data_IF_566529612743
#
_entry.id   IF_566529612743
#
_cell.length_a   1.000
_cell.length_b   1.000
_cell.length_c   1.000
_cell.angle_alpha   90.00
_cell.angle_beta   90.00
_cell.angle_gamma   90.00
#
_symmetry.space_group_name_H-M   'P 1'
#
loop_
_entity.id
_entity.type
_entity.pdbx_description
1 polymer ?
#
# COMPACT_ATOMS: atom_id res chain seq x y z
N UNK A 1 10.61 -11.99 10.42
CA UNK A 1 9.32 -11.30 10.72
C UNK A 1 7.96 -11.95 10.91
N UNK A 2 7.12 -12.03 11.60
CA UNK A 2 5.72 -12.36 11.75
C UNK A 2 5.17 -11.16 12.37
N UNK A 3 4.01 -10.82 12.11
CA UNK A 3 2.96 -10.00 12.37
C UNK A 3 1.52 -10.59 12.58
N UNK A 4 1.00 -10.66 13.77
CA UNK A 4 -0.42 -11.02 14.09
C UNK A 4 -1.27 -10.08 14.20
N UNK A 5 -2.45 -10.04 14.24
CA UNK A 5 -3.13 -9.02 14.30
C UNK A 5 -4.24 -9.95 14.47
N UNK A 6 -5.06 -9.48 16.11
CA UNK A 6 -6.11 -10.57 16.76
C UNK A 6 -7.36 -9.54 17.36
N UNK A 7 -8.23 -9.76 16.34
CA UNK A 7 -9.34 -9.28 17.22
C UNK A 7 -8.97 -7.36 17.28
N UNK A 8 -8.74 -6.74 16.50
CA UNK A 8 -8.20 -5.34 16.34
C UNK A 8 -9.63 -4.53 16.26
N UNK A 9 -10.12 -3.57 16.69
CA UNK A 9 -10.63 -2.80 16.67
C UNK A 9 -10.15 -0.86 17.34
N UNK A 10 -10.45 -0.17 16.02
CA UNK A 10 -9.98 1.37 16.17
C UNK A 10 -11.26 1.88 16.71
N UNK A 11 -11.47 3.12 17.78
CA UNK A 11 -12.48 3.86 17.35
C UNK A 11 -11.56 5.64 17.70
N UNK A 12 -11.75 6.01 16.91
CA UNK A 12 -11.66 7.40 17.43
C UNK A 12 -11.65 8.71 18.11
N UNK A 13 -11.51 9.46 18.81
CA UNK A 13 -12.42 9.79 19.80
C UNK A 13 -13.65 10.92 19.46
N UNK A 14 -13.76 10.90 17.90
CA UNK A 14 -14.73 11.67 17.82
C UNK A 14 -16.26 10.60 17.23
N UNK A 15 -15.72 9.33 17.80
CA UNK A 15 -16.55 8.51 17.67
C UNK A 15 -16.64 7.43 16.38
N UNK A 16 -15.92 7.84 15.42
CA UNK A 16 -16.01 6.79 13.88
C UNK A 16 -14.83 5.88 14.30
N UNK A 17 -15.64 4.84 14.18
CA UNK A 17 -14.85 3.08 14.24
C UNK A 17 -14.33 3.12 13.19
N UNK A 18 -12.76 3.18 12.91
CA UNK A 18 -12.02 2.87 11.43
C UNK A 18 -11.41 1.46 11.29
N UNK A 19 -11.68 0.82 12.35
CA UNK A 19 -11.44 -0.61 11.95
C UNK A 19 -12.42 -1.54 13.34
N UNK A 20 -12.63 -2.60 12.65
CA UNK A 20 -13.64 -3.58 13.34
C UNK A 20 -13.84 -5.01 13.28
N UNK A 21 -12.96 -5.79 14.80
CA UNK A 21 -12.62 -6.50 14.94
C UNK A 21 -11.63 -7.49 13.83
N UNK A 22 -10.61 -6.98 13.20
CA UNK A 22 -9.56 -7.50 12.20
C UNK A 22 -8.81 -8.68 12.91
N UNK A 23 -9.13 -9.68 12.06
CA UNK A 23 -7.82 -10.58 12.21
C UNK A 23 -7.01 -10.62 10.67
N UNK A 24 -5.96 -10.35 11.04
CA UNK A 24 -4.69 -10.89 9.44
C UNK A 24 -3.26 -11.41 10.64
N UNK A 25 -2.77 -12.15 9.92
CA UNK A 25 -1.37 -12.64 9.85
C UNK A 25 -0.68 -12.08 8.40
N UNK A 26 0.91 -11.30 8.88
CA UNK A 26 1.45 -11.00 8.18
C UNK A 26 3.05 -11.28 8.17
N UNK A 27 3.71 -11.65 6.91
CA UNK A 27 4.71 -12.64 7.67
C UNK A 27 5.66 -12.40 6.21
N UNK A 28 7.40 -12.20 6.59
CA UNK A 28 8.28 -11.93 5.28
C UNK A 28 8.75 -13.65 5.02
N UNK A 29 9.44 -13.55 4.07
CA UNK A 29 9.43 -12.48 3.09
C UNK A 29 8.31 -12.70 2.08
N UNK A 30 7.29 -11.67 1.55
CA UNK A 30 6.35 -11.21 1.03
C UNK A 30 5.83 -9.58 0.54
N UNK A 31 5.50 -9.30 -0.52
CA UNK A 31 5.20 -8.09 -0.64
C UNK A 31 3.33 -8.42 -0.89
N UNK A 32 3.30 -7.40 0.14
CA UNK A 32 1.56 -7.82 0.39
C UNK A 32 0.80 -6.26 -0.12
N UNK A 33 0.00 -6.24 -0.94
CA UNK A 33 -0.95 -5.16 -1.40
C UNK A 33 -2.27 -4.99 -0.34
N UNK A 34 -2.78 -3.97 0.39
CA UNK A 34 -3.54 -3.69 1.07
C UNK A 34 -4.20 -2.53 -0.08
N UNK A 35 -5.70 -3.04 -0.28
CA UNK A 35 -6.56 -2.46 -1.36
C UNK A 35 -7.68 -2.08 -0.42
N UNK A 36 -8.31 -0.46 -0.95
CA UNK A 36 -9.17 -0.19 -0.08
C UNK A 36 -10.11 0.94 -0.72
N UNK A 37 -11.25 1.34 -0.81
CA UNK A 37 -11.47 2.51 -1.00
C UNK A 37 -11.23 3.92 0.00
N UNK A 38 -10.77 5.31 -0.34
CA UNK A 38 -10.47 6.01 0.77
C UNK A 38 -11.81 5.94 1.97
N UNK A 39 -10.80 5.77 3.29
CA UNK A 39 -11.45 5.96 4.31
C UNK A 39 -12.30 4.19 4.85
N UNK A 40 -11.39 2.87 4.11
CA UNK A 40 -12.18 1.97 3.95
C UNK A 40 -11.04 1.30 5.50
N UNK A 41 -10.05 2.60 5.79
CA UNK A 41 -9.38 1.72 7.62
C UNK A 41 -7.95 1.46 6.82
N UNK A 42 -7.32 1.94 5.63
CA UNK A 42 -5.69 1.55 5.31
C UNK A 42 -5.11 2.02 6.11
N UNK A 43 -4.63 3.69 5.61
CA UNK A 43 -4.24 4.15 7.16
C UNK A 43 -4.21 3.91 8.57
N UNK A 44 -4.75 3.78 8.89
CA UNK A 44 -5.26 3.68 9.97
C UNK A 44 -4.62 2.46 10.97
N UNK A 45 -5.07 1.36 9.56
CA UNK A 45 -4.09 0.58 9.88
C UNK A 45 -2.82 0.25 10.42
N UNK A 46 -1.56 1.08 8.86
CA UNK A 46 -0.63 1.05 9.12
C UNK A 46 0.33 2.00 10.41
N UNK A 47 -1.12 2.94 10.70
CA UNK A 47 -0.82 3.93 11.86
C UNK A 47 -0.64 2.47 13.10
N UNK A 48 -1.87 2.16 13.12
CA UNK A 48 -1.26 0.72 14.22
C UNK A 48 -0.34 -0.07 14.25
N UNK A 49 0.26 -0.37 13.01
CA UNK A 49 1.33 -1.46 12.62
C UNK A 49 2.94 -0.68 12.85
N UNK A 50 2.76 0.73 13.08
CA UNK A 50 3.75 1.33 13.22
C UNK A 50 3.79 2.12 14.89
N UNK A 51 3.12 1.48 15.40
CA UNK A 51 2.92 1.95 16.73
C UNK A 51 2.69 3.46 16.88
N UNK A 52 1.81 3.93 16.40
CA UNK A 52 1.64 5.66 15.90
C UNK A 52 0.17 5.79 16.75
N UNK A 53 -0.57 4.87 16.48
CA UNK A 53 -1.92 4.40 17.41
C UNK A 53 -1.72 3.15 18.19
N UNK A 54 -2.46 3.23 18.95
CA UNK A 54 -3.01 1.79 19.82
C UNK A 54 -4.09 1.72 19.24
N UNK A 55 -4.70 0.08 19.76
CA UNK A 55 -5.83 -0.22 19.31
C UNK A 55 -6.69 0.31 20.67
N UNK A 56 -8.28 0.28 20.22
CA UNK A 56 -9.05 -0.05 20.73
C UNK A 56 -9.40 -1.28 21.27
N UNK A 57 -9.28 -2.22 21.34
CA UNK A 57 -9.26 -3.25 21.41
C UNK A 57 -8.84 -4.10 20.45
N UNK A 58 -8.46 -5.51 20.87
CA UNK A 58 -7.66 -6.91 20.49
C UNK A 58 -6.20 -6.36 20.94
N UNK A 59 -5.25 -7.13 19.77
CA UNK A 59 -3.78 -7.36 19.75
C UNK A 59 -3.08 -6.90 18.75
N UNK A 60 -1.83 -6.97 18.48
CA UNK A 60 -0.98 -6.74 17.48
C UNK A 60 0.34 -7.50 17.84
N UNK A 61 0.64 -8.64 17.66
CA UNK A 61 2.52 -9.18 18.08
C UNK A 61 2.91 -9.07 16.79
N UNK A 62 3.95 -8.94 17.16
CA UNK A 62 5.62 -8.97 16.33
C UNK A 62 6.62 -9.82 16.74
N UNK A 63 6.45 -11.17 15.99
CA UNK A 63 7.53 -12.42 16.17
C UNK A 63 7.19 -12.94 17.68
N UNK A 64 6.09 -13.40 17.62
CA UNK A 64 4.88 -13.36 19.48
C UNK A 64 5.14 -12.33 19.92
N UNK A 65 5.23 -10.97 20.45
CA UNK A 65 6.14 -10.34 21.44
C UNK A 65 4.77 -9.14 21.09
N UNK A 66 3.95 -8.81 22.15
CA UNK A 66 2.64 -7.87 22.34
C UNK A 66 3.72 -6.41 21.73
N UNK A 67 2.88 -5.37 20.42
CA UNK A 67 3.72 -4.54 19.75
C UNK A 67 4.38 -3.45 21.30
N UNK A 68 3.05 -3.12 21.84
CA UNK A 68 3.40 -2.36 23.39
C UNK A 68 4.49 -2.47 23.75
N UNK A 69 4.92 -3.72 23.64
CA UNK A 69 5.93 -4.12 24.48
C UNK A 69 7.50 -3.93 23.64
N UNK A 70 7.14 -4.23 22.27
CA UNK A 70 8.63 -4.09 21.30
C UNK A 70 8.48 -3.14 20.27
N UNK A 71 8.04 -2.03 21.07
CA UNK A 71 8.00 -1.02 19.48
C UNK A 71 9.21 -0.13 19.66
N UNK A 72 10.06 -0.04 20.51
CA UNK A 72 11.54 0.51 20.13
C UNK A 72 11.98 -0.34 19.33
N UNK A 73 12.06 -2.06 19.39
CA UNK A 73 12.51 -2.88 18.77
C UNK A 73 12.31 -2.90 16.89
N UNK A 74 10.39 -2.82 17.14
CA UNK A 74 9.75 -2.71 15.76
C UNK A 74 10.34 -1.05 15.06
N UNK A 75 9.95 -0.63 15.40
CA UNK A 75 10.76 0.96 14.74
C UNK A 75 12.56 1.04 14.77
N UNK A 76 13.14 0.33 15.26
CA UNK A 76 14.61 0.10 14.67
C UNK A 76 14.69 -0.70 13.36
N UNK A 77 13.70 -1.47 12.91
CA UNK A 77 13.32 -2.68 11.29
C UNK A 77 12.41 -1.78 10.93
N UNK A 78 12.11 -0.51 11.10
CA UNK A 78 10.57 -0.44 10.42
C UNK A 78 11.41 0.94 9.31
N UNK A 79 10.78 0.59 7.79
CA UNK A 79 10.95 1.76 7.11
C UNK A 79 9.24 2.31 6.72
N UNK A 80 8.54 3.48 6.74
CA UNK A 80 7.54 3.70 6.86
C UNK A 80 7.47 5.17 6.02
N UNK A 81 6.96 4.95 4.75
CA UNK A 81 6.22 6.27 4.07
C UNK A 81 4.55 6.81 4.61
N UNK A 82 4.50 7.41 5.03
CA UNK A 82 3.41 8.00 5.18
C UNK A 82 2.51 8.50 3.65
N UNK A 83 1.02 8.40 3.41
CA UNK A 83 0.58 9.46 2.76
C UNK A 83 1.20 10.59 2.37
N UNK A 84 0.63 11.50 3.56
CA UNK A 84 1.68 12.94 3.87
C UNK A 84 2.65 12.65 4.78
N UNK A 85 3.94 13.32 4.26
CA UNK A 85 4.90 13.04 4.47
C UNK A 85 5.68 14.54 4.38
N UNK A 86 6.39 15.16 6.41
CA UNK A 86 6.68 16.30 5.78
C UNK A 86 8.12 16.14 5.37
N UNK A 87 8.61 17.12 4.31
CA UNK A 87 10.30 17.27 4.28
C UNK A 87 11.21 19.19 4.32
N UNK A 88 11.79 18.76 4.79
CA UNK A 88 12.39 19.94 5.20
C UNK A 88 13.43 20.31 4.09
N UNK A 89 12.33 21.08 3.83
CA UNK A 89 12.62 22.42 2.05
C UNK A 89 14.02 23.22 1.74
N UNK A 90 14.82 23.34 3.39
CA UNK A 90 16.04 24.11 3.12
C UNK A 90 16.91 23.07 3.14
N UNK A 91 16.76 22.12 3.19
CA UNK A 91 17.37 21.08 3.51
C UNK A 91 18.35 20.34 2.01
N UNK A 92 19.00 20.51 1.59
CA UNK A 92 19.54 19.13 0.54
C UNK A 92 19.12 17.60 0.64
N UNK A 93 18.74 17.06 -0.01
CA UNK A 93 18.31 15.33 -0.42
C UNK A 93 19.10 14.93 0.94
N UNK A 94 20.56 14.74 0.62
CA UNK A 94 21.86 14.19 1.27
C UNK A 94 21.52 14.44 2.61
N UNK A 95 21.48 15.87 3.11
CA UNK A 95 21.28 16.55 4.35
C UNK A 95 19.79 15.61 5.50
N UNK A 96 19.45 15.95 4.42
CA UNK A 96 17.42 15.32 5.05
C UNK A 96 17.88 13.59 5.29
N UNK A 97 18.40 13.19 4.43
CA UNK A 97 18.62 11.38 4.54
C UNK A 97 19.39 11.34 5.77
N UNK A 98 20.41 12.10 6.22
CA UNK A 98 21.23 12.28 7.45
C UNK A 98 20.68 12.56 8.70
N UNK A 99 19.51 13.70 8.49
CA UNK A 99 19.00 13.72 10.07
C UNK A 99 18.20 13.06 10.23
N UNK A 100 17.25 12.23 9.44
CA UNK A 100 16.80 10.68 9.56
C UNK A 100 17.82 9.47 9.70
N UNK A 101 18.33 9.44 8.94
CA UNK A 101 20.07 8.20 9.57
C UNK A 101 20.23 8.33 10.97
N UNK A 102 20.47 9.85 11.35
CA UNK A 102 20.69 10.30 12.73
C UNK A 102 19.92 10.08 13.83
N UNK A 103 18.42 10.25 13.50
CA UNK A 103 16.95 9.60 14.11
C UNK A 103 16.92 8.43 14.36
N UNK A 104 17.22 7.53 13.37
CA UNK A 104 17.57 6.29 13.17
C UNK A 104 18.48 5.47 14.51
N UNK A 105 19.91 6.17 14.48
CA UNK A 105 20.45 5.61 15.25
C UNK A 105 21.65 5.46 14.22
N UNK A 106 21.78 5.29 12.68
CA UNK A 106 22.52 4.61 12.64
C UNK A 106 24.05 5.20 12.13
N UNK A 107 25.00 4.21 12.43
CA UNK A 107 26.36 4.24 12.97
C UNK A 107 27.05 4.24 11.36
N UNK A 108 26.93 3.30 10.53
CA UNK A 108 27.44 4.09 9.16
C UNK A 108 26.33 4.59 8.10
N UNK A 109 26.01 5.94 8.51
CA UNK A 109 24.52 6.42 7.80
C UNK A 109 25.16 6.73 6.24
N UNK A 110 26.53 7.12 6.29
CA UNK A 110 26.76 7.78 4.88
C UNK A 110 26.90 6.83 3.76
N UNK A 111 27.29 5.28 4.02
CA UNK A 111 27.10 4.28 3.27
C UNK A 111 25.69 4.07 2.43
N UNK A 112 24.49 4.03 4.08
CA UNK A 112 23.07 3.59 3.70
C UNK A 112 22.31 5.00 3.19
N UNK A 113 23.06 6.13 3.60
CA UNK A 113 22.56 7.13 2.40
C UNK A 113 22.89 7.23 0.75
N UNK A 114 23.78 6.51 0.66
CA UNK A 114 24.23 6.62 -0.29
C UNK A 114 23.41 5.59 -2.04
N UNK A 115 23.36 4.45 -0.47
CA UNK A 115 22.50 3.21 -1.27
C UNK A 115 21.01 3.81 -1.16
N UNK A 116 20.06 4.38 0.01
CA UNK A 116 18.92 4.78 -0.52
C UNK A 116 18.85 5.92 -1.58
N UNK A 117 19.69 6.50 -1.84
CA UNK A 117 19.72 7.52 -2.62
C UNK A 117 19.47 7.36 -4.16
N UNK A 118 20.80 5.95 -4.15
CA UNK A 118 21.07 5.54 -5.94
C UNK A 118 19.90 4.16 -6.18
N UNK A 119 19.35 3.43 -4.86
CA UNK A 119 17.75 3.06 -5.18
C UNK A 119 16.67 3.79 -5.48
N UNK A 120 16.19 4.91 -5.50
CA UNK A 120 15.53 5.73 -5.95
C UNK A 120 16.02 6.63 -7.46
N UNK A 121 17.12 6.71 -7.96
CA UNK A 121 17.58 7.41 -9.13
C UNK A 121 17.67 9.03 -8.81
N UNK A 122 18.27 9.51 -7.39
CA UNK A 122 18.33 10.53 -7.38
C UNK A 122 19.84 11.26 -7.50
N UNK A 123 20.89 10.30 -7.92
CA UNK A 123 22.22 10.88 -7.29
C UNK A 123 22.69 11.76 -8.03
N UNK A 124 22.01 12.72 -9.12
CA UNK A 124 22.60 13.84 -9.36
C UNK A 124 21.83 14.75 -8.93
N UNK A 125 20.60 14.82 -7.87
CA UNK A 125 19.80 15.86 -7.16
C UNK A 125 20.35 15.49 -5.84
N UNK A 126 21.62 14.36 -5.29
CA UNK A 126 21.60 14.61 -3.78
C UNK A 126 22.16 15.62 -3.18
N UNK A 127 22.35 16.65 -3.98
CA UNK A 127 23.28 18.16 -4.05
C UNK A 127 21.76 19.08 -3.67
N UNK A 128 20.93 18.97 -4.83
CA UNK A 128 19.74 19.79 -4.58
C UNK A 128 18.87 19.91 -3.38
N UNK A 129 18.54 20.88 -2.87
CA UNK A 129 17.51 21.76 -2.13
C UNK A 129 16.12 21.21 -2.32
N UNK A 130 15.68 20.45 -1.34
CA UNK A 130 14.34 19.12 -1.38
C UNK A 130 13.14 20.77 -1.86
N UNK A 131 13.28 21.97 -1.77
CA UNK A 131 12.06 22.84 -2.31
C UNK A 131 12.48 23.04 -3.84
N UNK A 132 13.53 22.96 -4.53
CA UNK A 132 13.78 22.82 -5.70
C UNK A 132 13.36 21.39 -6.84
N UNK A 133 12.93 20.46 -6.02
CA UNK A 133 12.61 18.89 -6.53
C UNK A 133 11.44 19.22 -7.00
N UNK A 134 11.03 18.20 -7.78
CA UNK A 134 9.53 17.76 -8.59
C UNK A 134 8.41 16.99 -7.53
N UNK A 135 7.58 17.16 -7.79
CA UNK A 135 6.42 16.24 -6.51
C UNK A 135 6.82 14.70 -6.77
N UNK A 136 7.38 13.80 -8.18
CA UNK A 136 7.51 12.97 -8.26
C UNK A 136 9.35 12.83 -7.33
N UNK A 137 10.18 13.40 -7.66
CA UNK A 137 11.37 13.39 -7.04
C UNK A 137 11.22 13.70 -5.56
N UNK A 138 10.36 14.43 -4.50
CA UNK A 138 10.27 14.88 -3.26
C UNK A 138 9.35 13.52 -3.16
N UNK A 139 8.64 12.87 -3.71
CA UNK A 139 8.50 11.17 -3.43
C UNK A 139 9.34 10.27 -3.58
N UNK A 140 10.46 10.11 -4.47
CA UNK A 140 11.62 9.42 -4.28
C UNK A 140 12.01 9.49 -3.33
N UNK A 141 12.18 10.52 -2.25
CA UNK A 141 13.16 11.28 -1.10
C UNK A 141 12.43 10.63 0.10
N UNK A 142 11.30 10.44 -0.21
CA UNK A 142 10.39 9.97 0.97
C UNK A 142 10.62 8.34 1.05
N UNK A 143 10.52 7.88 -0.13
CA UNK A 143 11.06 6.19 -0.14
C UNK A 143 12.39 5.89 0.11
N UNK A 144 13.22 6.87 0.13
CA UNK A 144 14.46 6.98 0.34
C UNK A 144 14.60 6.67 1.64
N UNK A 145 14.15 7.63 2.60
CA UNK A 145 13.82 7.65 3.88
C UNK A 145 13.88 6.37 4.59
N UNK A 146 12.23 5.88 3.90
CA UNK A 146 11.91 4.81 4.67
C UNK A 146 12.75 3.72 4.09
N UNK A 147 13.74 3.40 2.97
CA UNK A 147 14.80 2.09 2.81
C UNK A 147 16.13 2.73 3.67
N UNK A 148 16.41 3.49 4.55
CA UNK A 148 17.39 3.73 5.25
C UNK A 148 17.30 2.53 6.53
N UNK A 149 18.99 2.35 6.61
CA UNK A 149 18.97 1.27 7.96
C UNK A 149 18.83 0.08 7.20
N UNK A 150 18.37 -0.53 6.17
CA UNK A 150 17.97 -2.05 5.46
C UNK A 150 16.79 -2.55 6.67
N UNK A 151 15.77 -2.19 6.44
CA UNK A 151 14.50 -2.01 7.36
C UNK A 151 13.87 -3.83 7.19
N UNK A 152 13.74 -4.46 8.23
CA UNK A 152 12.79 -5.92 7.96
C UNK A 152 11.57 -5.84 7.49
N UNK A 153 11.03 -4.85 7.83
CA UNK A 153 9.88 -4.49 7.77
C UNK A 153 9.76 -2.89 7.26
N UNK A 154 8.78 -2.66 5.98
CA UNK A 154 8.38 -1.64 5.01
C UNK A 154 7.15 -1.60 4.96
N UNK A 155 6.72 -0.40 5.18
CA UNK A 155 5.28 0.19 4.88
C UNK A 155 5.27 1.75 3.72
N UNK A 156 4.36 1.53 3.28
CA UNK A 156 4.44 2.38 1.75
C UNK A 156 2.80 2.62 1.61
N UNK A 157 1.86 4.18 2.87
CA UNK A 157 0.81 4.39 2.04
C UNK A 157 1.07 5.43 1.08
N UNK A 158 -0.03 4.72 0.01
CA UNK A 158 0.19 5.30 -1.37
C UNK A 158 1.68 5.62 -2.38
N UNK A 159 2.31 4.97 -2.13
CA UNK A 159 3.66 5.78 -2.32
C UNK A 159 3.96 5.89 -4.06
N UNK A 160 2.59 5.58 -4.70
CA UNK A 160 3.12 5.55 -6.37
C UNK A 160 1.65 6.92 -7.35
N UNK A 161 1.18 7.17 -5.97
CA UNK A 161 0.67 8.72 -6.36
C UNK A 161 1.57 9.86 -6.79
N UNK A 162 0.96 10.53 -8.01
CA UNK A 162 1.74 11.58 -8.58
C UNK A 162 2.91 11.21 -9.43
N UNK A 163 3.03 10.19 -9.38
CA UNK A 163 4.19 9.27 -10.62
C UNK A 163 3.87 8.78 -11.82
N UNK A 164 4.68 9.61 -12.69
CA UNK A 164 4.38 8.81 -14.26
C UNK A 164 4.64 7.38 -14.30
N UNK A 165 4.23 6.95 -15.82
CA UNK A 165 4.12 5.43 -15.98
C UNK A 165 5.70 4.99 -15.43
N UNK A 166 6.63 5.36 -16.09
CA UNK A 166 8.16 4.87 -16.00
C UNK A 166 8.05 4.72 -14.51
N UNK A 167 8.31 6.11 -14.11
CA UNK A 167 8.37 5.72 -12.24
C UNK A 167 8.08 4.75 -11.42
N UNK A 168 6.41 4.76 -11.99
CA UNK A 168 6.01 3.63 -11.25
C UNK A 168 6.18 2.10 -11.47
N UNK A 169 7.05 1.84 -12.52
CA UNK A 169 7.54 0.41 -13.13
C UNK A 169 8.41 0.30 -12.35
N UNK A 170 9.15 1.79 -12.48
CA UNK A 170 10.52 1.51 -11.39
C UNK A 170 10.70 1.24 -10.16
N UNK A 171 9.64 1.73 -9.22
CA UNK A 171 8.95 1.61 -7.57
C UNK A 171 8.72 0.19 -7.78
N UNK A 172 7.73 -0.26 -8.53
CA UNK A 172 7.60 -1.48 -8.40
C UNK A 172 8.39 -2.69 -8.51
N UNK A 173 9.44 -2.40 -9.02
CA UNK A 173 10.59 -3.39 -9.03
C UNK A 173 11.57 -3.54 -8.00
N UNK A 174 11.38 -2.10 -7.66
CA UNK A 174 12.21 -1.79 -5.84
C UNK A 174 11.31 -2.64 -4.70
N UNK A 175 9.93 -2.30 -5.19
CA UNK A 175 9.48 -2.99 -4.01
C UNK A 175 9.61 -4.46 -3.64
N UNK A 176 9.24 -5.37 -5.43
CA UNK A 176 9.82 -6.23 -5.37
C UNK A 176 10.85 -7.09 -5.10
N UNK A 177 11.86 -5.96 -5.43
CA UNK A 177 13.16 -6.74 -4.76
C UNK A 177 13.06 -6.63 -3.26
N UNK A 178 12.99 -5.54 -2.58
CA UNK A 178 12.65 -5.44 -1.52
C UNK A 178 12.26 -6.96 -0.56
N UNK A 179 11.06 -6.90 -1.22
CA UNK A 179 10.39 -8.27 -0.67
C UNK A 179 10.84 -9.69 -0.20
N UNK A 180 12.02 -10.13 -1.44
CA UNK A 180 12.84 -10.77 -1.44
C UNK A 180 13.03 -11.80 0.01
N UNK A 181 13.58 -10.79 0.75
CA UNK A 181 13.87 -10.98 2.39
C UNK A 181 13.48 -10.30 3.20
N UNK A 182 12.45 -9.49 2.89
CA UNK A 182 12.24 -9.15 4.02
C UNK A 182 9.94 -8.49 4.02
N UNK A 183 9.40 -7.82 4.91
CA UNK A 183 7.71 -7.92 4.97
C UNK A 183 7.71 -6.11 3.96
N UNK A 184 7.14 -6.56 3.29
CA UNK A 184 6.43 -5.23 2.53
C UNK A 184 5.02 -5.39 2.20
N UNK A 185 4.49 -3.90 3.17
CA UNK A 185 3.28 -3.56 2.96
C UNK A 185 2.74 -2.63 2.17
N UNK A 186 2.23 -2.72 0.96
CA UNK A 186 1.78 -1.53 0.14
C UNK A 186 0.49 -1.20 0.43
N UNK A 187 -0.08 0.04 0.64
CA UNK A 187 -1.27 0.54 0.47
C UNK A 187 -1.39 1.25 -0.83
N UNK A 188 -2.68 0.93 -1.56
CA UNK A 188 -3.16 1.44 -2.72
C UNK A 188 -4.57 1.53 -3.59
N UNK A 189 -5.23 2.11 -4.22
CA UNK A 189 -6.24 1.94 -4.82
C UNK A 189 -6.06 2.08 -6.54
N UNK A 190 -4.39 1.50 -6.95
CA UNK A 190 -3.92 1.36 -8.33
C UNK A 190 -4.15 -0.37 -8.36
N UNK A 191 -5.44 -0.78 -9.11
CA UNK A 191 -4.89 -2.45 -9.26
C UNK A 191 -4.09 -2.77 -9.77
N UNK A 192 -3.64 -1.67 -10.86
CA UNK A 192 -1.75 -2.41 -11.81
C UNK A 192 -0.88 -2.25 -11.19
N UNK A 193 -0.76 -1.69 -9.61
CA UNK A 193 0.56 -1.23 -8.90
C UNK A 193 0.72 -3.02 -7.75
N UNK A 194 -0.86 -3.60 -7.98
CA UNK A 194 -0.89 -4.87 -6.92
C UNK A 194 -0.30 -5.96 -7.75
N UNK A 195 -1.28 -5.74 -8.87
CA UNK A 195 -1.97 -7.06 -9.57
C UNK A 195 -0.59 -7.81 -10.35
N UNK A 196 0.65 -7.00 -10.59
CA UNK A 196 1.84 -7.62 -11.21
C UNK A 196 3.01 -8.17 -10.28
N UNK A 197 3.21 -7.33 -8.95
CA UNK A 197 4.23 -7.45 -8.39
C UNK A 197 3.48 -8.14 -6.37
N UNK A 198 2.53 -8.46 -6.03
CA UNK A 198 1.69 -8.59 -4.93
C UNK A 198 1.44 -10.00 -4.80
N UNK A 199 2.57 -10.80 -3.91
CA UNK A 199 2.87 -12.41 -3.26
C UNK A 199 0.88 -12.42 -2.75
N UNK A 200 0.08 -11.56 -2.03
CA UNK A 200 -0.68 -11.56 -1.30
C UNK A 200 -1.31 -9.64 -1.59
N UNK A 201 -2.75 -10.32 -1.02
CA UNK A 201 -3.75 -9.03 -1.18
C UNK A 201 -4.33 -8.90 0.36
N UNK A 202 -4.52 -7.79 0.92
CA UNK A 202 -5.74 -7.06 1.75
C UNK A 202 -6.53 -6.63 0.73
N UNK A 203 -7.90 -6.65 0.84
CA UNK A 203 -9.36 -6.10 0.86
C UNK A 203 -9.61 -5.53 1.78
N UNK A 204 -9.94 -4.51 2.17
CA UNK A 204 -10.44 -3.55 3.42
C UNK A 204 -11.76 -2.90 2.68
N UNK A 205 -12.72 -2.53 3.39
CA UNK A 205 -13.53 -2.00 3.49
C UNK A 205 -14.59 -2.12 4.30
N UNK A 206 -15.29 -0.64 4.94
CA UNK A 206 -15.66 -0.11 6.05
C UNK A 206 -15.21 -0.72 7.27
N UNK A 207 -13.56 -0.52 7.65
CA UNK A 207 -12.84 -1.27 8.52
C UNK A 207 -13.51 -2.73 8.51
N UNK A 208 -13.25 -3.63 8.09
CA UNK A 208 -13.17 -5.32 7.97
C UNK A 208 -12.46 -5.78 6.69
N UNK A 209 -11.84 -6.52 6.62
CA UNK A 209 -11.33 -7.38 5.81
C UNK A 209 -12.24 -8.31 5.11
N UNK A 210 -12.49 -7.78 3.99
CA UNK A 210 -13.23 -8.68 2.82
C UNK A 210 -12.68 -9.92 2.59
N UNK A 211 -11.49 -9.91 1.81
CA UNK A 211 -10.84 -10.92 1.26
C UNK A 211 -8.93 -10.50 1.83
N UNK A 212 -8.23 -12.06 2.00
CA UNK A 212 -6.94 -12.25 1.98
C UNK A 212 -6.54 -13.40 1.27
N UNK A 213 -5.59 -13.32 0.56
CA UNK A 213 -5.15 -14.10 -0.65
C UNK A 213 -4.04 -13.58 -1.59
N UNK A 214 -4.26 -14.04 -2.61
CA UNK A 214 -3.06 -13.99 -4.23
C UNK A 214 -4.30 -13.39 -4.99
N UNK A 215 -3.73 -12.55 -5.66
CA UNK A 215 -4.58 -11.90 -7.07
C UNK A 215 -5.08 -13.02 -7.66
N UNK A 216 -4.60 -13.76 -7.94
CA UNK A 216 -5.43 -15.22 -8.94
C UNK A 216 -6.43 -15.65 -8.33
N UNK A 217 -6.29 -15.91 -6.80
CA UNK A 217 -7.80 -16.21 -6.32
C UNK A 217 -8.82 -15.28 -5.84
N UNK A 218 -8.44 -13.65 -5.90
CA UNK A 218 -9.35 -12.67 -6.06
C UNK A 218 -9.83 -13.07 -7.44
N UNK A 219 -9.10 -13.25 -8.43
CA UNK A 219 -9.84 -12.87 -9.92
C UNK A 219 -10.60 -14.33 -9.87
N UNK A 220 -10.15 -15.51 -9.45
CA UNK A 220 -11.31 -17.08 -9.89
C UNK A 220 -12.50 -16.23 -8.54
N UNK A 221 -12.29 -15.88 -7.91
CA UNK A 221 -13.52 -15.04 -6.52
C UNK A 221 -14.40 -14.20 -7.50
N UNK A 222 -14.00 -13.45 -8.67
CA UNK A 222 -14.70 -12.85 -9.61
C UNK A 222 -15.41 -14.04 -10.85
N UNK A 223 -14.80 -14.97 -10.75
CA UNK A 223 -15.15 -15.70 -11.82
C UNK A 223 -17.26 -16.06 -12.03
N UNK A 224 -17.40 -15.69 -13.28
CA UNK A 224 -18.88 -15.83 -13.46
C UNK A 224 -19.43 -14.95 -12.92
N UNK A 225 -19.34 -14.13 -12.15
CA UNK A 225 -20.03 -12.89 -11.55
C UNK A 225 -19.57 -11.41 -12.37
N UNK A 226 -18.28 -11.63 -13.32
CA UNK A 226 -18.11 -9.96 -14.42
C UNK A 226 -18.42 -10.56 -15.61
N UNK A 227 -18.96 -9.57 -16.15
CA UNK A 227 -19.61 -9.67 -18.03
C UNK A 227 -19.02 -8.61 -18.37
N UNK A 228 -19.17 -8.66 -19.75
CA UNK A 228 -19.82 -8.00 -20.56
C UNK A 228 -21.14 -7.67 -21.64
N UNK A 229 -21.64 -6.21 -22.13
CA UNK A 229 -22.68 -6.47 -22.56
C UNK A 229 -22.64 -5.02 -23.31
N UNK A 230 -23.34 -4.55 -24.82
CA UNK A 230 -23.74 -3.76 -25.11
C UNK A 230 -24.79 -3.06 -24.20
N UNK A 231 -24.90 -1.71 -23.91
CA UNK A 231 -25.39 -0.72 -22.88
C UNK A 231 -27.17 -0.96 -23.79
N UNK A 232 -26.91 -1.02 -24.87
CA UNK A 232 -28.64 -1.06 -25.45
C UNK A 232 -29.26 -2.73 -25.03
N UNK A 233 -28.70 -3.96 -24.65
CA UNK A 233 -29.28 -5.21 -24.07
C UNK A 233 -29.85 -4.97 -22.72
N UNK A 234 -29.00 -3.81 -22.03
CA UNK A 234 -29.12 -3.92 -20.37
C UNK A 234 -30.36 -2.79 -20.22
N UNK A 235 -31.02 -2.59 -20.96
CA UNK A 235 -31.92 -1.32 -20.77
C UNK A 235 -33.03 -1.41 -19.74
N UNK A 236 -33.22 -2.48 -19.29
CA UNK A 236 -34.39 -2.78 -18.32
C UNK A 236 -33.53 -3.97 -16.74
N UNK A 237 -32.53 -4.24 -16.84
CA UNK A 237 -32.52 -5.16 -15.50
C UNK A 237 -32.27 -4.35 -14.54
N UNK A 238 -32.74 -5.00 -13.35
CA UNK A 238 -32.17 -4.26 -11.64
C UNK A 238 -31.19 -5.54 -11.27
N UNK A 239 -30.02 -4.99 -10.96
CA UNK A 239 -28.85 -5.95 -10.24
C UNK A 239 -27.87 -6.00 -10.55
N UNK A 240 -27.61 -5.36 -12.07
CA UNK A 240 -26.23 -4.86 -12.40
C UNK A 240 -25.70 -4.06 -12.17
N UNK A 241 -24.43 -4.14 -11.21
CA UNK A 241 -23.39 -3.11 -10.94
C UNK A 241 -22.33 -2.72 -11.87
N UNK A 242 -23.02 -1.58 -12.89
CA UNK A 242 -22.15 -1.34 -14.23
C UNK A 242 -20.79 -0.72 -13.53
N UNK A 243 -19.71 -1.26 -13.83
CA UNK A 243 -18.38 -0.36 -13.46
C UNK A 243 -17.60 0.19 -14.42
N UNK A 244 -17.95 0.02 -15.73
CA UNK A 244 -17.12 0.50 -16.31
C UNK A 244 -18.17 0.96 -17.93
N UNK A 245 -17.81 1.63 -18.60
CA UNK A 245 -18.93 1.65 -19.90
C UNK A 245 -17.38 2.68 -20.77
N UNK A 246 -17.46 1.92 -22.13
CA UNK A 246 -16.32 2.15 -23.08
C UNK A 246 -17.18 2.42 -24.40
N UNK A 247 -16.67 4.09 -24.79
CA UNK A 247 -17.42 4.37 -26.21
C UNK A 247 -16.88 3.84 -27.50
N UNK A 248 -17.05 2.62 -28.57
CA UNK A 248 -16.48 1.96 -29.56
C UNK A 248 -17.26 2.50 -30.58
N UNK A 249 -17.05 2.29 -32.15
CA UNK A 249 -17.11 2.31 -33.22
C UNK A 249 -18.49 2.00 -33.25
N UNK A 250 -19.23 0.91 -32.58
CA UNK A 250 -19.92 0.18 -32.97
C UNK A 250 -21.73 0.28 -31.45
N UNK A 251 -20.77 1.28 -30.44
CA UNK A 251 -21.91 1.77 -29.61
C UNK A 251 -21.19 1.77 -28.12
N UNK A 252 -22.07 1.80 -26.70
CA UNK A 252 -21.05 1.25 -25.90
C UNK A 252 -21.39 0.46 -24.80
N UNK A 253 -20.05 0.02 -24.55
CA UNK A 253 -19.37 -2.00 -23.63
C UNK A 253 -19.59 -1.29 -22.63
N UNK A 254 -20.41 -1.86 -21.79
CA UNK A 254 -20.40 -2.22 -20.39
C UNK A 254 -20.28 -3.43 -19.90
N UNK A 255 -19.09 -2.98 -18.32
CA UNK A 255 -18.76 -3.96 -17.85
C UNK A 255 -19.45 -3.87 -16.77
N UNK A 256 -20.56 -4.99 -15.93
CA UNK A 256 -20.84 -5.23 -14.93
C UNK A 256 -20.41 -6.13 -13.94
N UNK A 257 -20.89 -6.41 -13.03
CA UNK A 257 -20.72 -6.89 -11.61
C UNK A 257 -22.15 -7.32 -11.04
N UNK A 258 -22.79 -8.49 -11.19
CA UNK A 258 -24.05 -9.05 -10.75
C UNK A 258 -23.46 -10.85 -9.92
N UNK A 259 -24.65 -11.02 -8.87
CA UNK A 259 -24.69 -12.27 -8.31
C UNK A 259 -25.00 -13.73 -9.34
N UNK A 260 -25.62 -13.11 -10.63
CA UNK A 260 -25.93 -14.14 -11.68
C UNK A 260 -25.39 -13.06 -12.62
N UNK A 261 -24.78 -13.70 -13.69
CA UNK A 261 -25.19 -12.52 -15.01
C UNK A 261 -26.28 -12.79 -15.78
N UNK A 262 -27.04 -12.17 -16.73
CA UNK A 262 -27.32 -12.07 -17.52
C UNK A 262 -27.16 -13.17 -18.86
N UNK A 263 -28.04 -13.56 -19.48
CA UNK A 263 -27.65 -14.32 -21.04
C UNK A 263 -27.00 -14.11 -22.03
N UNK A 264 -27.70 -12.64 -22.17
CA UNK A 264 -26.62 -11.87 -22.84
C UNK A 264 -25.21 -11.27 -22.65
N UNK A 265 -25.02 -11.45 -21.43
CA UNK A 265 -23.35 -10.82 -21.13
C UNK A 265 -22.55 -11.75 -21.35
N UNK A 266 -21.15 -11.52 -21.72
CA UNK A 266 -20.46 -12.81 -21.81
C UNK A 266 -19.29 -12.01 -20.60
N UNK A 267 -18.91 -13.61 -19.96
CA UNK A 267 -17.94 -13.31 -18.84
C UNK A 267 -17.15 -12.72 -19.47
N UNK A 268 -16.49 -11.70 -18.83
CA UNK A 268 -14.99 -10.78 -18.63
C UNK A 268 -14.02 -11.82 -17.80
N UNK A 269 -13.00 -12.06 -18.65
CA UNK A 269 -11.47 -12.43 -18.01
C UNK A 269 -10.80 -11.28 -17.04
#
# INVERSE_FOLDING_TARGET
MEISIQNVSMTYPNGKQALKGLNLDLGSPSLIGLLGPNGAGKSTLMKLLVAALLPTSGSILVDGQPLAKGERQLKARLGYLPQDFGLFDELTVTQFLDYMAALKGLREAKAAIQRAIQAVNLEEKARAKIRTLSGGQRQRVGIAQALLGDPAFLIFDEPTVGLDPEERIHFRNLFSQAARDRLVLLSTHIIEDVQSVCDRLVVIHHGQILFTGTPEQLIQSAAGHVGVFWEQEAAQEAGLHITARVNTGRGIRCRAVADALPAYAQPAE
#
